data_IF_835372530176
#
_entry.id   IF_835372530176
#
_cell.length_a   1.000
_cell.length_b   1.000
_cell.length_c   1.000
_cell.angle_alpha   90.00
_cell.angle_beta   90.00
_cell.angle_gamma   90.00
#
_symmetry.space_group_name_H-M   'P 1'
#
loop_
_entity.id
_entity.type
_entity.pdbx_description
1 polymer ?
#
# COMPACT_ATOMS: atom_id res chain seq x y z
N UNK A 1 10.80 72.33 19.68
CA UNK A 1 11.72 71.31 18.57
C UNK A 1 11.12 70.30 17.81
N UNK A 2 11.78 70.37 16.64
CA UNK A 2 12.22 69.55 15.74
C UNK A 2 11.87 67.83 16.03
N UNK A 3 10.92 67.18 15.03
CA UNK A 3 11.26 66.96 13.60
C UNK A 3 10.16 65.65 13.50
N UNK A 4 9.44 66.72 12.16
CA UNK A 4 9.67 65.38 10.80
C UNK A 4 8.59 64.52 11.15
N UNK A 5 7.76 63.53 10.23
CA UNK A 5 7.74 62.61 8.92
C UNK A 5 6.49 62.40 8.87
N UNK A 6 5.13 63.05 8.07
CA UNK A 6 5.14 61.83 6.89
C UNK A 6 4.10 60.78 7.45
N UNK A 7 2.74 60.98 6.82
CA UNK A 7 1.65 60.14 6.54
C UNK A 7 0.78 60.50 5.15
N UNK A 8 1.29 59.88 4.29
CA UNK A 8 0.75 60.09 2.46
C UNK A 8 -0.72 59.71 2.82
N UNK A 9 -1.70 60.07 1.53
CA UNK A 9 -2.63 59.19 0.95
C UNK A 9 -3.19 58.02 1.07
N UNK A 10 -4.15 57.86 2.00
CA UNK A 10 -4.52 56.40 1.34
C UNK A 10 -5.61 56.73 0.25
N UNK A 11 -5.23 55.73 -0.75
CA UNK A 11 -6.09 55.90 -1.76
C UNK A 11 -7.12 54.77 -2.03
N UNK A 12 -8.14 55.23 -2.00
CA UNK A 12 -9.65 54.22 -1.73
C UNK A 12 -9.33 53.51 -3.27
N UNK A 13 -8.57 52.22 -3.76
CA UNK A 13 -8.90 51.40 -4.53
C UNK A 13 -10.32 51.10 -3.95
N UNK A 14 -11.15 51.32 -4.97
CA UNK A 14 -12.40 50.51 -5.91
C UNK A 14 -12.33 49.57 -6.11
N UNK A 15 -12.22 48.29 -5.64
CA UNK A 15 -12.00 46.95 -6.18
C UNK A 15 -13.63 46.41 -6.80
N UNK A 16 -13.62 46.81 -8.15
CA UNK A 16 -14.70 46.23 -8.82
C UNK A 16 -14.68 45.03 -8.55
N UNK A 17 -15.41 43.93 -7.50
CA UNK A 17 -15.52 42.67 -7.92
C UNK A 17 -16.88 42.22 -9.08
N UNK A 18 -16.03 41.80 -10.02
CA UNK A 18 -16.86 41.21 -11.11
C UNK A 18 -17.24 40.06 -10.49
N UNK A 19 -18.11 39.54 -9.88
CA UNK A 19 -18.62 38.40 -9.11
C UNK A 19 -18.29 37.16 -10.86
N UNK A 20 -17.50 36.30 -10.80
CA UNK A 20 -17.40 35.26 -10.98
C UNK A 20 -18.90 34.58 -10.97
N UNK A 21 -19.92 34.26 -12.06
CA UNK A 21 -20.76 33.28 -12.01
C UNK A 21 -20.23 32.22 -11.15
N UNK A 22 -20.46 31.82 -10.26
CA UNK A 22 -20.06 30.53 -9.87
C UNK A 22 -20.89 29.63 -10.66
N UNK A 23 -21.62 29.39 -12.08
CA UNK A 23 -21.64 27.55 -12.11
C UNK A 23 -20.98 26.91 -11.76
N UNK A 24 -20.55 26.62 -10.97
CA UNK A 24 -20.09 25.22 -10.11
C UNK A 24 -21.74 24.77 -9.97
N UNK A 25 -21.77 23.92 -11.13
CA UNK A 25 -22.88 22.65 -10.99
C UNK A 25 -22.31 21.83 -9.68
N UNK A 26 -22.41 22.25 -8.81
CA UNK A 26 -22.35 20.66 -7.83
C UNK A 26 -22.99 20.20 -8.02
N UNK A 27 -22.93 19.17 -9.27
CA UNK A 27 -23.61 17.73 -8.74
C UNK A 27 -24.00 17.25 -7.14
N UNK A 28 -25.66 17.65 -7.12
CA UNK A 28 -26.58 16.81 -5.95
C UNK A 28 -26.24 15.57 -6.03
N UNK A 29 -25.93 14.37 -5.41
CA UNK A 29 -25.43 13.52 -5.35
C UNK A 29 -25.88 12.57 -6.15
N UNK A 30 -25.30 11.88 -7.39
CA UNK A 30 -25.61 11.42 -8.59
C UNK A 30 -26.33 10.23 -7.96
N UNK A 31 -27.77 9.60 -8.55
CA UNK A 31 -28.32 8.88 -8.38
C UNK A 31 -27.37 7.65 -8.17
N UNK A 32 -27.55 6.71 -7.00
CA UNK A 32 -26.79 5.49 -6.61
C UNK A 32 -26.38 3.90 -7.68
N UNK A 33 -27.54 4.49 -9.09
CA UNK A 33 -28.12 3.55 -10.57
C UNK A 33 -27.23 4.31 -11.50
N UNK A 34 -26.07 4.72 -11.64
CA UNK A 34 -24.90 5.23 -12.61
C UNK A 34 -23.64 5.26 -12.34
N UNK A 35 -23.04 4.06 -12.92
CA UNK A 35 -21.50 3.54 -13.39
C UNK A 35 -20.88 4.92 -12.50
N UNK A 36 -19.58 5.02 -11.59
CA UNK A 36 -18.84 6.05 -10.94
C UNK A 36 -17.68 5.96 -12.61
N UNK A 37 -17.91 7.49 -12.76
CA UNK A 37 -16.75 7.99 -13.70
C UNK A 37 -15.62 8.86 -13.21
N UNK A 38 -14.37 8.70 -13.15
CA UNK A 38 -13.11 8.92 -12.91
C UNK A 38 -12.12 9.06 -13.52
N UNK A 39 -11.14 9.98 -12.54
CA UNK A 39 -9.77 10.29 -13.63
C UNK A 39 -8.97 9.16 -14.12
N UNK A 40 -8.25 8.71 -14.98
CA UNK A 40 -7.22 7.94 -15.20
C UNK A 40 -5.73 8.31 -14.52
N UNK A 41 -5.09 6.98 -14.06
CA UNK A 41 -4.24 6.90 -12.83
C UNK A 41 -2.84 7.87 -13.26
N UNK A 42 -2.24 8.67 -12.58
CA UNK A 42 -1.05 9.40 -12.86
C UNK A 42 0.13 8.82 -12.29
N UNK A 43 1.44 8.70 -13.15
CA UNK A 43 2.29 7.72 -12.62
C UNK A 43 3.01 8.13 -11.61
N UNK A 44 3.12 6.85 -10.78
CA UNK A 44 3.95 6.63 -9.16
C UNK A 44 5.52 6.45 -9.25
N UNK A 45 6.19 5.79 -10.77
CA UNK A 45 7.09 5.45 -10.98
C UNK A 45 7.32 4.91 -12.40
N UNK A 46 8.84 4.07 -12.46
CA UNK A 46 9.19 3.47 -13.93
C UNK A 46 8.15 2.34 -13.86
N UNK A 47 7.98 1.83 -15.28
CA UNK A 47 7.42 0.96 -15.76
C UNK A 47 8.38 -0.17 -15.81
N UNK A 48 7.92 -1.42 -15.22
CA UNK A 48 8.55 -2.81 -15.68
C UNK A 48 8.53 -3.18 -16.92
N UNK A 49 9.12 -3.32 -18.06
CA UNK A 49 8.92 -3.94 -19.28
C UNK A 49 9.12 -5.51 -19.99
N UNK A 50 8.47 -6.51 -20.41
CA UNK A 50 8.75 -7.93 -21.28
C UNK A 50 8.67 -7.64 -22.25
N UNK A 51 9.31 -8.33 -23.49
CA UNK A 51 8.72 -9.26 -24.42
C UNK A 51 8.34 -10.29 -24.41
N UNK A 52 7.12 -10.32 -24.88
CA UNK A 52 6.60 -12.00 -24.86
C UNK A 52 5.96 -12.12 -26.33
N UNK A 53 6.32 -13.30 -26.97
CA UNK A 53 5.78 -13.66 -28.04
C UNK A 53 4.80 -15.07 -27.79
N UNK A 54 4.27 -15.55 -29.31
CA UNK A 54 3.62 -16.42 -29.52
C UNK A 54 3.12 -17.47 -28.54
N UNK A 55 4.44 -17.77 -27.55
CA UNK A 55 4.92 -19.07 -26.60
C UNK A 55 4.54 -18.39 -25.49
N UNK A 56 3.88 -17.31 -25.19
CA UNK A 56 3.19 -16.64 -23.66
C UNK A 56 4.43 -16.43 -23.13
N UNK A 57 4.19 -15.76 -21.77
CA UNK A 57 5.47 -15.73 -20.38
C UNK A 57 4.73 -15.02 -19.46
N UNK A 58 5.26 -14.57 -18.72
CA UNK A 58 4.84 -13.63 -17.43
C UNK A 58 5.35 -12.41 -17.23
N UNK A 59 4.85 -11.33 -16.55
CA UNK A 59 5.69 -9.81 -16.28
C UNK A 59 4.65 -9.39 -14.77
N UNK A 60 6.10 -9.58 -13.84
CA UNK A 60 5.41 -8.89 -12.62
C UNK A 60 5.92 -7.01 -12.36
N UNK A 61 5.42 -6.72 -11.81
CA UNK A 61 5.52 -5.42 -11.44
C UNK A 61 6.55 -5.33 -10.30
N UNK A 62 7.09 -4.33 -10.20
CA UNK A 62 8.18 -3.96 -9.60
C UNK A 62 8.23 -4.00 -8.20
N UNK A 63 7.09 -4.19 -7.60
CA UNK A 63 6.74 -4.02 -5.83
C UNK A 63 6.39 -5.50 -5.63
N UNK A 64 6.21 -6.47 -6.48
CA UNK A 64 5.82 -7.84 -6.88
C UNK A 64 4.17 -8.08 -6.24
N UNK A 65 3.68 -7.12 -6.32
CA UNK A 65 2.26 -6.95 -6.21
C UNK A 65 1.30 -7.76 -7.02
N UNK A 66 1.27 -7.17 -8.06
CA UNK A 66 0.95 -7.69 -9.36
C UNK A 66 1.70 -8.38 -10.53
N UNK A 67 1.19 -9.36 -10.98
CA UNK A 67 1.96 -10.37 -12.31
C UNK A 67 0.73 -10.61 -12.92
N UNK A 68 1.29 -10.50 -14.64
CA UNK A 68 0.47 -10.58 -15.62
C UNK A 68 0.89 -11.98 -16.24
N UNK A 69 0.35 -12.62 -16.19
CA UNK A 69 0.59 -14.20 -17.06
C UNK A 69 -0.03 -14.06 -18.42
N UNK A 70 0.44 -14.10 -19.20
CA UNK A 70 0.41 -14.22 -20.90
C UNK A 70 0.38 -15.61 -21.52
N UNK A 71 -0.97 -16.73 -21.60
CA UNK A 71 -0.98 -17.46 -22.27
C UNK A 71 -0.50 -17.59 -23.48
N UNK A 72 0.36 -18.78 -23.50
CA UNK A 72 0.60 -19.19 -25.06
C UNK A 72 -0.67 -18.91 -26.33
N UNK A 73 -0.26 -18.21 -27.50
CA UNK A 73 -1.61 -17.75 -28.43
C UNK A 73 -1.97 -16.71 -27.87
N UNK A 74 -1.93 -15.57 -26.81
CA UNK A 74 -2.73 -14.25 -26.73
C UNK A 74 -2.53 -13.59 -27.70
N UNK A 75 -1.18 -13.67 -28.35
CA UNK A 75 -0.23 -12.53 -29.28
C UNK A 75 0.07 -13.30 -30.30
N UNK A 76 0.12 -13.14 -31.42
CA UNK A 76 0.75 -13.37 -33.08
C UNK A 76 2.03 -13.23 -33.39
N UNK A 77 2.53 -12.56 -32.21
CA UNK A 77 4.21 -12.01 -32.57
C UNK A 77 4.43 -11.23 -31.46
N UNK A 78 5.67 -11.01 -31.14
CA UNK A 78 6.76 -10.84 -29.94
C UNK A 78 5.92 -9.25 -30.11
N UNK A 79 5.29 -8.70 -28.40
CA UNK A 79 4.61 -7.76 -28.35
C UNK A 79 5.58 -7.32 -26.83
N UNK A 80 5.69 -5.37 -26.81
CA UNK A 80 6.49 -4.93 -25.66
C UNK A 80 5.26 -4.86 -24.68
N UNK A 81 5.52 -5.38 -23.54
CA UNK A 81 3.98 -5.59 -22.22
C UNK A 81 4.93 -5.09 -21.17
N UNK A 82 3.80 -4.10 -20.71
CA UNK A 82 4.19 -2.62 -19.36
C UNK A 82 3.59 -3.20 -18.57
N UNK A 83 4.20 -2.86 -17.08
CA UNK A 83 3.16 -2.62 -16.05
C UNK A 83 3.82 -1.22 -15.14
N UNK A 84 2.81 -0.49 -14.99
CA UNK A 84 3.17 0.72 -14.06
C UNK A 84 2.49 0.93 -13.17
N UNK A 85 3.12 1.84 -12.07
CA UNK A 85 2.43 1.68 -10.71
C UNK A 85 1.72 3.34 -11.30
N UNK A 86 0.53 3.34 -10.93
CA UNK A 86 -0.62 4.48 -10.93
C UNK A 86 -1.59 5.28 -9.93
N UNK A 87 -1.81 6.20 -9.59
CA UNK A 87 -2.85 6.67 -8.40
C UNK A 87 -3.71 5.44 -8.56
N UNK A 88 -4.81 5.09 -7.66
CA UNK A 88 -5.84 4.53 -8.04
C UNK A 88 -7.26 5.43 -8.06
N UNK A 89 -8.00 5.37 -8.31
CA UNK A 89 -9.18 6.03 -8.93
C UNK A 89 -10.37 5.14 -8.88
N UNK A 90 -10.17 4.16 -8.35
CA UNK A 90 -10.94 2.78 -8.09
C UNK A 90 -12.09 2.96 -7.13
N UNK A 91 -13.69 2.73 -7.45
CA UNK A 91 -14.16 2.50 -6.42
C UNK A 91 -14.44 1.89 -5.44
N UNK A 92 -13.72 2.10 -4.08
CA UNK A 92 -13.60 0.78 -2.92
C UNK A 92 -12.25 0.36 -3.29
N UNK A 93 -11.20 0.88 -4.16
CA UNK A 93 -10.02 0.60 -4.32
C UNK A 93 -9.04 1.32 -2.71
N UNK A 94 -8.08 -0.01 -3.01
CA UNK A 94 -7.25 -0.34 -1.70
C UNK A 94 -6.01 -0.18 -2.14
N UNK A 95 -4.74 0.69 -1.73
CA UNK A 95 -3.45 0.74 -2.10
C UNK A 95 -3.75 1.85 -3.33
N UNK A 96 -2.37 1.19 -4.11
CA UNK A 96 -2.44 1.91 -5.91
C UNK A 96 -3.02 1.23 -6.99
N UNK A 97 -2.79 1.36 -7.92
CA UNK A 97 -3.44 1.00 -9.25
C UNK A 97 -2.29 0.88 -10.33
N UNK A 98 -2.80 -0.14 -11.37
CA UNK A 98 -1.31 -0.49 -12.33
C UNK A 98 -2.23 -0.30 -13.69
N UNK A 99 -1.13 0.39 -14.17
CA UNK A 99 -1.76 0.74 -15.95
C UNK A 99 -0.79 -0.66 -16.33
N UNK A 100 -1.24 -1.41 -17.32
CA UNK A 100 -0.95 -2.54 -18.10
C UNK A 100 -0.86 -1.93 -19.89
N UNK A 101 -0.03 -2.35 -20.38
CA UNK A 101 0.53 -1.75 -22.05
C UNK A 101 0.93 -2.80 -22.23
N UNK A 102 0.18 -3.41 -23.88
CA UNK A 102 -0.09 -2.11 -24.86
C UNK A 102 -1.73 -1.95 -24.56
N UNK A 103 -2.26 -0.94 -24.72
CA UNK A 103 -3.34 -0.45 -24.88
C UNK A 103 -3.87 -0.53 -25.96
N UNK A 104 -5.02 -0.84 -26.38
CA UNK A 104 -5.96 -1.10 -28.14
C UNK A 104 -5.52 -2.63 -28.63
N UNK A 105 -5.33 -2.91 -27.53
CA UNK A 105 -4.92 -4.76 -27.97
C UNK A 105 -5.74 -5.59 -27.79
N UNK A 106 -6.47 -6.35 -28.39
CA UNK A 106 -7.31 -7.54 -28.32
C UNK A 106 -6.77 -8.71 -28.15
N UNK A 107 -6.95 -9.53 -26.50
CA UNK A 107 -6.10 -10.98 -27.15
C UNK A 107 -6.84 -12.30 -27.28
N UNK A 108 -6.43 -12.80 -28.36
CA UNK A 108 -6.40 -13.69 -29.18
C UNK A 108 -7.30 -15.23 -28.03
N UNK A 109 -6.69 -15.40 -26.56
CA UNK A 109 -6.79 -15.68 -25.51
C UNK A 109 -6.49 -14.72 -24.05
N UNK A 110 -7.45 -15.12 -22.99
CA UNK A 110 -7.65 -14.41 -21.79
C UNK A 110 -6.31 -14.35 -21.21
N UNK A 111 -5.65 -13.01 -20.89
CA UNK A 111 -4.61 -12.66 -19.96
C UNK A 111 -4.95 -13.07 -18.75
N UNK A 112 -4.25 -13.13 -17.61
CA UNK A 112 -4.67 -13.69 -16.17
C UNK A 112 -3.87 -12.14 -15.56
N UNK A 113 -4.33 -11.54 -14.70
CA UNK A 113 -3.83 -10.42 -13.52
C UNK A 113 -4.11 -11.11 -11.96
N UNK A 114 -2.78 -11.06 -11.62
CA UNK A 114 -2.93 -11.74 -10.19
C UNK A 114 -2.37 -10.71 -9.23
N UNK A 115 -3.32 -10.68 -8.19
CA UNK A 115 -2.69 -9.71 -7.16
C UNK A 115 -2.25 -10.43 -5.71
N UNK A 116 -1.39 -9.67 -5.35
CA UNK A 116 -0.69 -10.41 -3.69
C UNK A 116 -1.30 -9.84 -2.89
N UNK A 117 -1.90 -9.96 -2.05
CA UNK A 117 -2.28 -9.48 -0.62
C UNK A 117 -1.83 -9.69 0.45
N UNK A 118 -1.76 -8.47 1.40
CA UNK A 118 -1.05 -8.68 2.75
C UNK A 118 -2.44 -9.23 3.71
N UNK A 119 -1.60 -9.69 4.80
CA UNK A 119 -2.50 -9.80 6.00
C UNK A 119 -3.12 -8.85 6.70
N UNK A 120 -3.04 -7.84 6.56
CA UNK A 120 -3.65 -6.66 7.15
C UNK A 120 -4.51 -6.33 6.27
N UNK A 121 -4.61 -6.73 5.34
CA UNK A 121 -6.18 -6.56 4.78
C UNK A 121 -7.69 -6.84 5.81
N UNK A 122 -8.43 -5.52 5.06
CA UNK A 122 -10.06 -6.11 6.58
C UNK A 122 -10.12 -7.34 6.38
N UNK A 123 -10.96 -7.55 7.51
CA UNK A 123 -11.46 -8.90 8.02
C UNK A 123 -12.58 -9.73 7.28
N UNK A 124 -12.36 -9.77 5.80
CA UNK A 124 -13.25 -10.55 5.22
C UNK A 124 -12.61 -10.65 3.39
N UNK A 125 -11.52 -11.79 2.89
CA UNK A 125 -10.87 -12.19 2.11
C UNK A 125 -11.69 -12.14 0.78
N UNK A 126 -13.26 -12.53 1.06
CA UNK A 126 -14.33 -12.74 0.44
C UNK A 126 -14.91 -11.23 -0.40
N UNK A 127 -14.39 -10.42 -0.01
CA UNK A 127 -15.07 -9.18 -0.46
C UNK A 127 -13.95 -8.03 -1.21
N UNK A 128 -13.03 -9.62 -1.60
CA UNK A 128 -11.77 -8.75 -2.40
C UNK A 128 -12.32 -8.96 -3.62
N UNK A 129 -12.15 -8.37 -4.53
CA UNK A 129 -12.38 -7.98 -6.46
C UNK A 129 -11.18 -7.39 -6.71
N UNK A 130 -11.23 -7.48 -8.03
CA UNK A 130 -10.05 -6.99 -9.26
C UNK A 130 -10.70 -5.57 -10.15
N UNK A 131 -10.86 -4.91 -10.10
CA UNK A 131 -11.71 -3.82 -11.54
C UNK A 131 -10.54 -3.49 -12.53
N UNK A 132 -10.81 -3.45 -13.54
CA UNK A 132 -10.43 -2.25 -14.44
C UNK A 132 -11.17 -1.53 -15.21
N UNK A 133 -10.19 -0.12 -15.66
CA UNK A 133 -11.23 1.17 -15.88
C UNK A 133 -11.36 1.00 -17.27
N UNK A 134 -12.14 1.30 -17.90
CA UNK A 134 -12.90 0.99 -19.19
C UNK A 134 -12.52 2.69 -20.17
N UNK A 135 -12.11 2.70 -21.08
CA UNK A 135 -12.51 3.60 -22.64
C UNK A 135 -12.78 5.04 -21.88
N UNK A 136 -14.39 4.53 -21.53
CA UNK A 136 -15.23 6.29 -20.94
C UNK A 136 -15.00 6.22 -19.83
N UNK A 137 -13.79 5.47 -19.08
CA UNK A 137 -13.46 6.01 -17.76
C UNK A 137 -13.91 5.21 -16.26
N UNK A 138 -15.27 4.63 -17.01
CA UNK A 138 -16.19 3.71 -15.96
C UNK A 138 -14.82 2.57 -15.37
N UNK A 139 -15.61 2.34 -14.16
CA UNK A 139 -14.88 0.97 -13.95
C UNK A 139 -15.65 -0.65 -13.86
N UNK A 140 -15.29 -1.66 -14.61
CA UNK A 140 -15.77 -2.50 -14.64
C UNK A 140 -15.09 -4.00 -13.69
N UNK A 141 -15.94 -4.60 -12.84
CA UNK A 141 -15.54 -5.91 -12.32
C UNK A 141 -15.67 -7.12 -12.92
N UNK A 142 -14.55 -7.66 -13.83
CA UNK A 142 -14.69 -9.00 -14.27
C UNK A 142 -14.76 -10.40 -12.89
N UNK A 143 -15.52 -11.43 -13.24
CA UNK A 143 -15.58 -12.47 -12.08
C UNK A 143 -14.31 -12.81 -11.95
N UNK A 144 -14.38 -12.75 -10.65
CA UNK A 144 -13.03 -13.81 -10.08
C UNK A 144 -12.66 -14.99 -10.67
N UNK A 145 -11.55 -15.27 -10.78
CA UNK A 145 -11.42 -16.42 -11.51
C UNK A 145 -10.55 -17.08 -10.65
N UNK A 146 -10.30 -16.74 -9.56
CA UNK A 146 -9.19 -17.63 -8.58
C UNK A 146 -8.85 -16.74 -7.12
N UNK A 147 -9.52 -17.00 -6.12
CA UNK A 147 -8.81 -16.24 -4.47
C UNK A 147 -8.08 -17.57 -3.74
N UNK A 148 -7.16 -17.44 -4.11
CA UNK A 148 -6.05 -18.40 -2.57
C UNK A 148 -6.21 -17.93 -1.39
N UNK A 149 -6.70 -18.36 -0.47
CA UNK A 149 -6.40 -17.83 0.73
C UNK A 149 -5.04 -17.88 1.71
N UNK A 150 -4.31 -19.06 0.95
CA UNK A 150 -3.11 -19.55 1.32
C UNK A 150 -2.04 -18.90 1.21
N UNK A 151 -1.94 -18.74 -0.07
CA UNK A 151 -0.82 -18.26 -0.90
C UNK A 151 -1.42 -16.55 -0.99
N UNK A 152 -2.33 -16.04 -0.61
CA UNK A 152 -2.81 -14.42 -0.63
C UNK A 152 -2.70 -13.92 -1.83
N UNK A 153 -3.52 -14.67 -2.80
CA UNK A 153 -3.52 -14.05 -4.06
C UNK A 153 -4.77 -14.05 -4.92
N UNK A 154 -5.37 -13.00 -5.33
CA UNK A 154 -6.71 -12.56 -6.16
C UNK A 154 -6.46 -12.66 -7.61
N UNK A 155 -6.84 -13.53 -8.70
CA UNK A 155 -6.75 -13.26 -10.00
C UNK A 155 -8.43 -13.12 -11.02
N UNK A 156 -8.19 -12.57 -11.87
CA UNK A 156 -9.32 -12.30 -12.90
C UNK A 156 -8.69 -12.20 -14.14
N UNK A 157 -9.40 -12.50 -14.90
CA UNK A 157 -9.10 -12.93 -16.71
C UNK A 157 -9.75 -11.77 -17.38
N UNK A 158 -9.03 -11.34 -18.32
CA UNK A 158 -9.30 -10.05 -19.10
C UNK A 158 -8.55 -10.20 -20.45
N UNK A 159 -9.26 -9.42 -21.42
CA UNK A 159 -9.30 -9.22 -23.20
C UNK A 159 -8.29 -8.55 -23.59
N UNK A 160 -8.39 -6.83 -22.39
CA UNK A 160 -7.30 -5.78 -23.52
C UNK A 160 -6.80 -5.28 -22.08
N UNK A 161 -6.00 -4.28 -22.51
CA UNK A 161 -5.24 -3.52 -21.31
C UNK A 161 -5.56 -2.31 -20.83
N UNK A 162 -5.55 -2.05 -19.73
CA UNK A 162 -6.00 -0.69 -19.03
C UNK A 162 -5.41 -0.77 -17.49
N UNK A 163 -5.81 1.08 -16.83
CA UNK A 163 -5.59 0.90 -15.59
C UNK A 163 -6.84 -0.87 -14.71
N UNK A 164 -5.95 -1.26 -13.98
CA UNK A 164 -6.37 -2.22 -12.87
C UNK A 164 -6.07 -1.83 -11.58
N UNK A 165 -6.99 -2.05 -10.57
CA UNK A 165 -7.28 -2.01 -8.88
C UNK A 165 -7.51 -3.17 -8.28
N UNK A 166 -7.36 -3.68 -7.19
CA UNK A 166 -8.08 -4.17 -6.42
C UNK A 166 -9.22 -3.55 -5.53
N UNK A 167 -10.21 -3.43 -5.02
CA UNK A 167 -10.94 -3.18 -4.50
C UNK A 167 -11.79 -4.49 -3.41
N UNK A 168 -12.53 -3.69 -2.46
CA UNK A 168 -13.04 -4.33 -1.29
C UNK A 168 -14.87 -3.90 -2.08
N UNK A 169 -15.23 -4.90 -2.03
CA UNK A 169 -16.77 -4.86 -1.99
C UNK A 169 -17.47 -4.13 -1.26
N UNK A 170 -17.42 -4.32 0.06
CA UNK A 170 -17.88 -3.75 1.40
C UNK A 170 -16.70 -3.44 2.27
N UNK A 171 -16.44 -2.44 2.83
CA UNK A 171 -15.56 -2.20 4.10
C UNK A 171 -16.17 -0.63 4.86
N UNK A 172 -15.11 -0.74 6.22
CA UNK A 172 -15.23 0.34 6.58
C UNK A 172 -13.59 0.85 6.53
N UNK A 173 -13.82 2.38 6.52
CA UNK A 173 -12.68 3.17 5.92
C UNK A 173 -12.13 3.94 7.19
N UNK A 174 -10.78 4.29 7.71
CA UNK A 174 -10.01 3.02 7.53
C UNK A 174 -10.34 2.09 8.26
N UNK A 175 -9.89 0.96 7.87
CA UNK A 175 -9.60 -0.19 8.71
C UNK A 175 -9.22 -0.90 9.55
N UNK A 176 -7.66 -0.08 9.93
CA UNK A 176 -7.06 0.28 10.69
C UNK A 176 -6.51 1.58 10.94
N UNK A 177 -6.46 1.85 12.85
CA UNK A 177 -6.19 3.17 12.73
C UNK A 177 -5.22 3.38 13.98
N UNK A 178 -4.11 4.58 14.24
CA UNK A 178 -3.89 4.41 15.26
C UNK A 178 -4.56 5.58 15.76
N UNK A 179 -4.99 6.37 16.98
CA UNK A 179 -5.45 7.00 17.55
C UNK A 179 -5.39 7.46 19.12
N UNK A 180 -4.71 8.46 19.60
CA UNK A 180 -4.40 9.43 21.39
C UNK A 180 -5.48 9.14 21.68
N UNK A 181 -5.45 9.02 22.67
CA UNK A 181 -6.23 9.39 24.10
C UNK A 181 -6.92 10.85 23.77
N UNK A 182 -8.27 10.91 24.23
CA UNK A 182 -8.88 11.80 23.42
C UNK A 182 -9.16 12.83 22.10
N UNK A 183 -8.24 12.06 20.83
CA UNK A 183 -8.82 12.46 19.73
C UNK A 183 -10.19 12.00 19.00
N UNK A 184 -10.34 11.78 17.92
CA UNK A 184 -11.29 11.34 17.38
C UNK A 184 -11.18 10.99 15.94
N UNK A 185 -11.32 9.71 14.98
CA UNK A 185 -10.98 9.22 13.61
C UNK A 185 -12.56 9.51 12.90
N UNK A 186 -12.77 9.85 12.24
CA UNK A 186 -13.63 9.70 11.23
C UNK A 186 -13.39 8.37 10.69
N UNK A 187 -15.01 7.71 10.31
CA UNK A 187 -14.66 6.20 10.05
C UNK A 187 -15.64 6.29 9.13
N UNK A 188 -15.85 5.93 7.66
CA UNK A 188 -16.93 5.05 6.42
C UNK A 188 -17.04 4.44 5.76
N UNK A 189 -18.64 3.72 6.42
CA UNK A 189 -18.88 2.59 5.34
C UNK A 189 -18.54 2.78 4.05
N UNK A 190 -17.95 2.13 2.87
CA UNK A 190 -17.96 1.97 1.87
C UNK A 190 -18.48 0.43 1.48
N UNK A 191 -19.44 0.58 0.24
CA UNK A 191 -20.17 -0.34 -0.78
C UNK A 191 -20.04 -0.07 -1.93
N UNK A 192 -19.41 -0.55 -2.33
CA UNK A 192 -19.66 -1.01 -3.94
C UNK A 192 -21.10 -1.90 -4.32
N UNK A 193 -21.94 -0.99 -5.04
CA UNK A 193 -22.83 -1.96 -6.14
C UNK A 193 -22.79 -2.09 -7.51
N UNK A 194 -23.35 -2.62 -8.38
CA UNK A 194 -23.44 -3.06 -9.07
C UNK A 194 -24.81 -2.64 -10.17
N UNK A 195 -24.65 -1.21 -10.15
CA UNK A 195 -26.15 -0.93 -11.04
C UNK A 195 -26.20 -0.98 -12.45
N UNK A 196 -25.63 -1.02 -13.19
CA UNK A 196 -25.52 -1.99 -14.82
C UNK A 196 -24.54 -2.73 -14.47
N UNK A 197 -24.90 -3.20 -15.71
CA UNK A 197 -23.95 -4.12 -16.81
C UNK A 197 -23.78 -3.72 -17.77
N UNK A 198 -22.25 -4.17 -18.47
CA UNK A 198 -21.42 -4.15 -19.61
C UNK A 198 -21.91 -5.05 -20.00
N UNK A 199 -22.22 -5.95 -21.21
CA UNK A 199 -21.83 -7.02 -22.01
C UNK A 199 -20.83 -7.11 -22.89
N UNK A 200 -19.80 -7.60 -22.89
CA UNK A 200 -18.77 -8.09 -23.41
C UNK A 200 -18.73 -9.27 -24.02
N UNK A 201 -18.75 -9.92 -25.50
CA UNK A 201 -18.64 -10.85 -26.09
C UNK A 201 -20.03 -11.89 -25.13
N UNK A 202 -20.44 -11.70 -24.93
CA UNK A 202 -21.64 -12.53 -23.86
C UNK A 202 -21.38 -12.80 -22.47
N UNK A 203 -20.55 -11.82 -21.95
CA UNK A 203 -20.03 -12.09 -20.98
C UNK A 203 -20.78 -10.70 -19.90
N UNK A 204 -21.53 -10.70 -19.03
CA UNK A 204 -21.59 -9.45 -18.30
C UNK A 204 -20.60 -8.84 -17.40
N UNK A 205 -20.44 -7.42 -17.68
CA UNK A 205 -19.16 -7.11 -16.26
C UNK A 205 -20.28 -5.83 -15.65
N UNK A 206 -20.27 -6.13 -14.39
CA UNK A 206 -20.72 -5.13 -13.24
C UNK A 206 -19.96 -3.89 -13.40
N UNK A 207 -20.78 -2.80 -13.93
CA UNK A 207 -19.81 -1.15 -13.34
C UNK A 207 -19.93 -1.18 -12.08
N UNK A 208 -19.09 -0.68 -11.26
CA UNK A 208 -18.78 -0.03 -9.84
C UNK A 208 -19.41 1.22 -9.81
N UNK A 209 -20.01 1.43 -8.87
CA UNK A 209 -20.46 2.80 -7.82
C UNK A 209 -20.40 2.75 -6.45
N UNK A 210 -19.81 3.49 -6.27
CA UNK A 210 -20.36 3.87 -4.39
C UNK A 210 -21.91 3.77 -4.11
N UNK A 211 -22.26 2.64 -3.25
CA UNK A 211 -23.54 2.98 -2.99
C UNK A 211 -24.42 3.00 -1.53
N UNK A 212 -25.39 4.32 -1.35
CA UNK A 212 -25.16 4.43 0.34
C UNK A 212 -26.80 3.45 0.40
N UNK A 213 -27.26 3.15 0.33
CA UNK A 213 -28.82 2.51 0.38
C UNK A 213 -28.68 1.52 1.85
N UNK A 214 -27.99 1.61 2.42
CA UNK A 214 -27.92 1.16 3.75
C UNK A 214 -27.74 1.72 5.31
N UNK A 215 -28.58 1.17 5.97
CA UNK A 215 -28.16 2.01 7.44
C UNK A 215 -27.36 1.53 7.99
N UNK A 216 -26.34 2.11 8.93
CA UNK A 216 -24.82 1.48 9.82
C UNK A 216 -25.48 1.72 11.13
N UNK A 217 -25.24 0.47 11.84
CA UNK A 217 -25.59 0.60 13.54
C UNK A 217 -23.92 0.58 14.12
N UNK A 218 -23.01 1.64 14.91
CA UNK A 218 -22.03 1.67 15.26
C UNK A 218 -21.95 0.91 16.41
N UNK A 219 -21.15 0.03 16.72
CA UNK A 219 -20.72 -0.57 18.00
C UNK A 219 -18.76 0.01 18.24
N UNK A 220 -18.39 -0.17 19.92
CA UNK A 220 -17.34 -0.24 19.90
C UNK A 220 -17.27 -1.42 21.00
N UNK A 221 -16.34 -2.34 21.17
CA UNK A 221 -16.28 -3.86 21.74
C UNK A 221 -17.51 -4.96 21.93
N UNK A 222 -18.42 -4.18 20.83
CA UNK A 222 -19.81 -4.32 21.21
C UNK A 222 -21.16 -4.30 21.48
N UNK A 223 -20.37 -3.26 22.28
CA UNK A 223 -21.15 -2.02 22.97
C UNK A 223 -21.57 -0.51 22.00
N UNK A 224 -22.63 0.31 23.07
CA UNK A 224 -22.19 1.90 22.34
C UNK A 224 -21.14 2.47 22.79
N UNK A 225 -19.95 1.67 23.17
CA UNK A 225 -18.56 2.47 23.82
C UNK A 225 -18.84 2.86 25.82
N UNK A 226 -17.90 3.38 25.87
CA UNK A 226 -17.87 3.52 27.21
C UNK A 226 -16.71 4.62 27.83
N UNK A 227 -16.69 4.84 29.21
CA UNK A 227 -15.23 5.47 29.28
C UNK A 227 -13.98 4.82 29.17
N UNK A 228 -14.21 3.46 29.31
CA UNK A 228 -12.98 3.02 29.26
C UNK A 228 -12.11 2.59 27.72
N UNK A 229 -13.15 1.95 26.55
CA UNK A 229 -12.67 2.09 25.73
C UNK A 229 -13.05 3.09 24.50
N UNK A 230 -13.95 3.77 25.02
CA UNK A 230 -13.87 5.39 23.63
C UNK A 230 -15.68 4.83 23.46
N UNK A 231 -16.16 5.94 22.83
CA UNK A 231 -17.38 6.13 22.07
C UNK A 231 -17.44 6.50 20.86
N UNK A 232 -18.36 6.26 20.58
CA UNK A 232 -18.85 6.46 19.05
C UNK A 232 -20.14 6.79 18.35
N UNK A 233 -20.01 7.85 18.16
CA UNK A 233 -21.35 9.10 17.33
C UNK A 233 -21.70 8.74 15.93
N UNK A 234 -22.33 7.96 15.39
CA UNK A 234 -22.86 8.04 14.11
C UNK A 234 -23.24 9.57 13.68
N UNK A 235 -23.06 9.80 12.82
CA UNK A 235 -22.79 11.21 12.31
C UNK A 235 -23.65 10.92 10.68
N UNK A 236 -23.50 10.20 9.35
CA UNK A 236 -24.92 9.90 9.12
C UNK A 236 -25.26 8.63 8.58
N UNK A 237 -25.72 7.93 8.02
CA UNK A 237 -26.25 7.05 7.37
C UNK A 237 -25.25 5.82 7.27
N UNK A 238 -24.12 6.04 6.47
CA UNK A 238 -22.67 5.04 6.39
C UNK A 238 -21.50 5.86 7.69
N UNK A 239 -21.51 6.89 7.74
CA UNK A 239 -20.48 7.40 9.09
C UNK A 239 -20.73 7.71 10.52
N UNK A 240 -19.42 7.53 11.02
CA UNK A 240 -19.18 7.55 12.86
C UNK A 240 -17.89 8.14 12.91
N UNK A 241 -18.43 8.79 14.11
CA UNK A 241 -16.58 9.61 14.55
C UNK A 241 -16.54 8.30 16.22
N UNK A 242 -15.58 8.12 15.85
CA UNK A 242 -15.06 7.39 17.03
C UNK A 242 -14.37 8.45 18.07
N UNK A 243 -14.21 8.03 18.96
CA UNK A 243 -13.98 9.45 20.03
C UNK A 243 -13.02 8.60 20.77
N UNK A 244 -11.69 8.48 21.00
CA UNK A 244 -10.70 7.51 22.10
C UNK A 244 -10.97 8.26 24.03
N UNK A 245 -11.16 7.29 24.62
CA UNK A 245 -11.23 7.81 25.92
C UNK A 245 -9.78 8.01 26.52
N UNK A 246 -10.21 9.39 27.47
CA UNK A 246 -8.66 9.24 28.29
C UNK A 246 -7.87 8.76 28.61
N UNK A 247 -8.47 7.33 28.75
CA UNK A 247 -7.17 6.34 29.03
C UNK A 247 -6.48 5.46 28.15
N UNK A 248 -5.36 5.08 28.08
CA UNK A 248 -5.60 3.86 26.87
C UNK A 248 -6.28 2.78 27.84
N UNK A 249 -6.81 1.79 26.81
CA UNK A 249 -7.57 0.83 27.41
C UNK A 249 -6.83 -0.80 27.51
N UNK A 250 -7.19 -1.68 28.63
CA UNK A 250 -6.20 -2.74 28.54
C UNK A 250 -6.11 -3.56 27.63
N UNK A 251 -4.82 -4.24 27.83
CA UNK A 251 -4.56 -5.04 26.57
C UNK A 251 -5.53 -5.93 26.20
N UNK A 252 -6.73 -6.64 26.67
CA UNK A 252 -7.38 -7.49 26.25
C UNK A 252 -8.60 -6.57 25.36
N UNK A 253 -8.92 -5.04 25.58
CA UNK A 253 -9.86 -4.50 24.87
C UNK A 253 -9.03 -3.02 23.97
N UNK A 254 -7.27 -3.29 23.39
CA UNK A 254 -6.83 -2.67 22.96
C UNK A 254 -5.83 -3.36 21.87
N UNK A 255 -6.34 -3.07 20.08
CA UNK A 255 -6.55 -2.37 19.51
C UNK A 255 -8.59 -2.15 20.20
N UNK A 256 -8.76 -1.55 20.21
CA UNK A 256 -10.66 -1.67 19.89
C UNK A 256 -11.19 -1.53 18.50
N UNK A 257 -12.11 -2.34 18.95
CA UNK A 257 -13.01 -3.18 17.93
C UNK A 257 -14.28 -2.43 17.63
N UNK A 258 -13.84 -1.20 16.52
CA UNK A 258 -15.40 -0.16 16.00
C UNK A 258 -15.91 -1.10 14.66
N UNK A 259 -17.06 -1.04 15.24
CA UNK A 259 -18.03 -2.15 14.17
C UNK A 259 -19.31 -1.68 13.53
N UNK A 260 -19.25 -1.66 12.69
CA UNK A 260 -20.69 -1.50 11.61
C UNK A 260 -21.35 -2.47 11.30
N UNK A 261 -22.57 -2.50 11.81
CA UNK A 261 -23.45 -3.39 11.56
C UNK A 261 -24.58 -2.86 10.86
N UNK A 262 -24.55 -3.33 8.99
CA UNK A 262 -25.42 -2.59 8.09
C UNK A 262 -27.05 -3.28 8.75
N UNK A 263 -27.91 -2.95 7.98
CA UNK A 263 -29.47 -3.18 7.76
C UNK A 263 -29.90 -3.09 7.22
N UNK A 264 -30.77 -3.55 6.22
CA UNK A 264 -31.53 -3.82 5.02
C UNK A 264 -30.49 -3.77 3.78
N UNK A 265 -29.80 -4.50 3.98
CA UNK A 265 -28.23 -4.98 2.79
C UNK A 265 -28.23 -6.47 2.38
N UNK A 266 -28.83 -6.70 1.49
CA UNK A 266 -28.97 -7.95 0.81
C UNK A 266 -27.98 -8.03 -0.59
N UNK A 267 -26.76 -8.66 -0.46
CA UNK A 267 -25.96 -8.66 -2.25
C UNK A 267 -25.60 -10.14 -2.33
N UNK A 268 -25.50 -10.56 -3.10
CA UNK A 268 -24.57 -11.76 -4.20
C UNK A 268 -23.20 -11.28 -4.52
N UNK A 269 -21.86 -12.04 -4.11
CA UNK A 269 -20.77 -11.68 -4.18
C UNK A 269 -19.75 -13.21 -4.43
N UNK A 270 -19.47 -13.55 -5.54
CA UNK A 270 -18.66 -14.32 -5.56
C UNK A 270 -19.54 -15.88 -5.62
N UNK A 271 -20.70 -15.81 -5.81
CA UNK A 271 -21.65 -17.10 -5.78
C UNK A 271 -21.88 -16.70 -4.55
N UNK A 272 -22.16 -16.28 -3.75
CA UNK A 272 -22.00 -15.71 -2.42
C UNK A 272 -23.39 -14.85 -1.65
N UNK A 273 -24.25 -15.76 -0.52
CA UNK A 273 -25.25 -14.21 -0.50
C UNK A 273 -24.74 -13.56 1.31
N UNK A 274 -24.58 -12.54 1.21
CA UNK A 274 -24.10 -11.75 2.11
C UNK A 274 -25.73 -11.05 2.80
N UNK A 275 -26.06 -10.85 4.24
CA UNK A 275 -27.41 -10.58 4.22
C UNK A 275 -26.83 -9.57 5.34
N UNK A 276 -26.95 -8.48 5.94
CA UNK A 276 -27.09 -7.38 6.62
C UNK A 276 -25.22 -7.80 7.52
N UNK A 277 -23.98 -7.35 6.84
CA UNK A 277 -22.80 -8.10 6.85
C UNK A 277 -22.51 -7.17 8.37
N UNK A 278 -21.53 -7.65 9.11
CA UNK A 278 -21.09 -6.39 10.05
C UNK A 278 -19.35 -6.38 9.79
N UNK A 279 -19.16 -5.13 9.80
CA UNK A 279 -17.68 -5.01 9.61
C UNK A 279 -16.61 -4.27 10.91
N UNK A 280 -15.72 -4.42 10.80
CA UNK A 280 -15.16 -4.50 11.93
C UNK A 280 -13.49 -3.33 11.14
N UNK A 281 -13.50 -2.29 12.12
CA UNK A 281 -11.95 -1.10 11.83
C UNK A 281 -11.31 -1.43 13.51
N UNK A 282 -9.75 -1.76 13.28
CA UNK A 282 -9.79 -2.15 14.59
C UNK A 282 -8.60 -0.78 14.85
N UNK A 283 -9.04 -0.14 15.97
CA UNK A 283 -8.31 1.46 16.41
C UNK A 283 -7.12 0.67 17.48
N UNK A 284 -5.96 0.82 17.47
CA UNK A 284 -5.03 1.24 18.32
C UNK A 284 -4.94 2.60 19.18
N UNK A 285 -5.88 2.47 20.35
CA UNK A 285 -5.45 3.61 21.51
C UNK A 285 -4.05 3.87 22.09
N UNK A 286 -3.24 4.99 21.67
CA UNK A 286 -2.31 5.25 22.20
C UNK A 286 -2.01 6.66 23.16
N UNK A 287 -1.14 6.30 24.33
CA UNK A 287 -0.58 7.98 25.08
C UNK A 287 0.87 8.05 24.57
N UNK A 288 0.92 9.03 24.48
CA UNK A 288 2.85 9.62 24.51
C UNK A 288 2.74 9.76 22.80
N UNK A 289 4.31 9.52 22.80
CA UNK A 289 4.57 10.22 21.56
C UNK A 289 4.81 9.23 20.70
N UNK A 290 4.42 9.00 19.10
CA UNK A 290 4.33 8.46 18.16
C UNK A 290 5.47 8.65 16.80
N UNK A 291 6.19 7.85 16.70
CA UNK A 291 7.83 8.25 15.25
C UNK A 291 7.06 6.85 14.78
N UNK A 292 7.11 7.64 13.29
CA UNK A 292 6.64 6.66 11.72
C UNK A 292 8.28 6.83 11.47
N UNK A 293 9.17 5.23 11.47
CA UNK A 293 10.57 4.85 11.26
C UNK A 293 10.22 4.43 9.55
N UNK A 294 10.78 4.59 8.63
CA UNK A 294 11.11 3.82 7.65
C UNK A 294 12.66 4.26 7.37
N UNK A 295 12.90 2.56 7.06
CA UNK A 295 14.49 2.04 6.33
C UNK A 295 14.17 1.97 4.55
N UNK A 296 15.24 2.50 4.42
CA UNK A 296 15.37 2.22 3.02
C UNK A 296 17.01 1.76 2.57
N UNK A 297 16.91 1.00 1.72
CA UNK A 297 18.39 0.70 0.80
C UNK A 297 18.52 0.40 -0.15
N UNK A 298 19.49 1.12 -0.96
CA UNK A 298 19.86 1.29 -2.23
C UNK A 298 21.71 0.90 -2.04
N UNK A 299 21.55 -0.64 -3.03
CA UNK A 299 22.58 -1.04 -2.75
C UNK A 299 23.64 -1.32 -3.98
N UNK A 300 24.47 -1.32 -4.42
CA UNK A 300 25.13 -1.81 -6.04
C UNK A 300 25.78 -2.97 -5.60
N UNK A 301 25.52 -4.29 -6.33
CA UNK A 301 25.82 -5.49 -6.61
C UNK A 301 26.92 -5.15 -7.48
N UNK A 302 27.96 -5.34 -7.42
CA UNK A 302 29.07 -5.40 -8.73
C UNK A 302 29.65 -7.32 -8.90
N UNK A 303 29.37 -7.45 -9.94
CA UNK A 303 30.40 -8.84 -10.60
C UNK A 303 31.21 -8.46 -11.27
N UNK A 304 32.18 -9.57 -10.82
CA UNK A 304 33.52 -9.06 -12.25
C UNK A 304 34.70 -7.90 -11.63
N UNK A 305 35.50 -7.60 -12.66
CA UNK A 305 36.82 -6.68 -12.45
C UNK A 305 35.99 -5.48 -13.36
N UNK A 306 34.93 -5.44 -14.13
CA UNK A 306 34.24 -4.14 -14.83
C UNK A 306 33.24 -3.30 -14.13
N UNK A 307 32.71 -4.10 -12.80
CA UNK A 307 31.69 -3.35 -11.95
C UNK A 307 30.36 -2.62 -13.24
N UNK A 308 29.89 -3.70 -13.24
CA UNK A 308 28.29 -3.81 -13.87
C UNK A 308 27.79 -3.74 -12.55
N UNK A 309 26.90 -3.03 -11.92
CA UNK A 309 25.54 -3.18 -10.84
C UNK A 309 24.48 -3.76 -11.10
N UNK A 310 24.12 -4.48 -10.74
CA UNK A 310 22.66 -4.78 -10.15
C UNK A 310 22.47 -3.79 -9.16
N UNK A 311 21.58 -3.39 -8.64
CA UNK A 311 20.94 -2.21 -7.61
C UNK A 311 19.77 -3.26 -6.81
N UNK A 312 20.40 -3.32 -5.50
CA UNK A 312 19.45 -4.09 -4.47
C UNK A 312 18.93 -2.60 -3.85
N UNK A 313 17.44 -2.72 -4.08
CA UNK A 313 16.61 -1.94 -3.28
C UNK A 313 15.94 -3.08 -1.86
N UNK A 314 16.08 -1.97 -1.25
CA UNK A 314 14.81 -2.64 0.41
C UNK A 314 14.46 -1.31 1.40
N UNK A 315 13.29 -1.95 1.84
CA UNK A 315 12.82 -1.05 2.34
C UNK A 315 11.59 -1.77 3.69
N UNK A 316 12.00 -1.27 5.00
CA UNK A 316 10.73 -1.64 5.77
C UNK A 316 10.15 -0.18 7.00
N UNK A 317 9.27 -0.91 7.41
CA UNK A 317 8.60 0.52 8.55
C UNK A 317 8.38 0.16 9.50
N UNK A 318 8.15 1.06 10.62
CA UNK A 318 8.03 0.51 12.21
C UNK A 318 7.04 1.89 12.33
N UNK A 319 6.24 1.38 13.35
CA UNK A 319 5.79 2.02 14.52
C UNK A 319 7.10 2.37 15.92
N UNK A 320 7.01 3.83 16.89
CA UNK A 320 7.75 3.49 17.64
C UNK A 320 6.68 4.67 18.15
N UNK A 321 6.25 3.96 19.74
CA UNK A 321 5.78 4.54 20.42
C UNK A 321 6.46 4.90 21.47
N UNK A 322 6.61 6.33 22.18
CA UNK A 322 7.52 6.33 23.78
C UNK A 322 6.35 6.98 24.53
N UNK A 323 5.65 6.10 25.72
CA UNK A 323 4.83 6.28 26.43
C UNK A 323 5.17 7.10 27.76
N UNK A 324 3.74 7.74 27.88
CA UNK A 324 4.25 8.75 29.51
C UNK A 324 5.03 8.16 30.49
N UNK A 325 5.04 6.82 30.68
CA UNK A 325 5.68 5.89 31.52
C UNK A 325 7.56 6.10 31.22
N UNK A 326 7.78 6.59 30.22
CA UNK A 326 9.11 6.35 29.74
C UNK A 326 9.33 5.03 28.53
N UNK A 327 8.45 3.67 28.97
CA UNK A 327 8.67 3.08 28.45
C UNK A 327 8.68 3.19 26.51
N UNK A 328 9.31 2.15 25.91
CA UNK A 328 9.37 2.25 24.20
C UNK A 328 8.85 0.97 23.86
N UNK A 329 7.50 1.00 22.83
CA UNK A 329 6.78 -0.01 21.82
C UNK A 329 7.07 0.07 20.40
N UNK A 330 7.28 -0.86 20.13
CA UNK A 330 8.27 -1.27 18.83
C UNK A 330 6.34 -1.61 17.97
N UNK A 331 5.97 -0.97 17.07
CA UNK A 331 4.60 -1.60 16.57
C UNK A 331 4.64 -1.30 14.94
N UNK A 332 3.45 -2.29 14.60
CA UNK A 332 3.43 -1.95 13.41
C UNK A 332 4.59 -2.75 12.14
N UNK A 333 5.47 -3.05 12.15
CA UNK A 333 6.79 -3.79 12.06
C UNK A 333 5.82 -4.55 10.11
N UNK A 334 6.76 -3.74 9.21
CA UNK A 334 6.44 -4.28 7.80
C UNK A 334 7.63 -4.14 6.75
N UNK A 335 7.71 -4.99 6.56
CA UNK A 335 9.24 -5.23 5.41
C UNK A 335 8.35 -5.65 4.09
N UNK A 336 9.06 -4.63 3.21
CA UNK A 336 8.92 -5.11 1.39
C UNK A 336 9.79 -6.16 1.29
N UNK A 337 9.26 -6.57 0.46
CA UNK A 337 10.22 -7.54 -0.57
C UNK A 337 11.24 -6.81 -1.29
N UNK A 338 12.45 -7.13 -1.03
CA UNK A 338 14.40 -6.98 -1.88
C UNK A 338 13.65 -6.93 -3.11
N UNK A 339 14.44 -5.83 -3.74
CA UNK A 339 14.02 -5.76 -5.32
C UNK A 339 15.19 -5.98 -6.01
N UNK A 340 15.76 -6.38 -6.93
CA UNK A 340 17.11 -5.88 -7.86
C UNK A 340 16.69 -5.66 -9.11
N UNK A 341 17.61 -4.45 -9.26
CA UNK A 341 17.40 -4.02 -10.63
C UNK A 341 18.76 -3.94 -11.30
N UNK A 342 18.64 -3.97 -12.80
CA UNK A 342 18.08 -4.55 -13.74
C UNK A 342 17.65 -6.16 -13.34
N UNK A 343 16.75 -6.71 -14.00
CA UNK A 343 16.60 -8.39 -13.81
C UNK A 343 17.64 -9.20 -14.30
N UNK A 344 18.44 -8.50 -15.42
CA UNK A 344 19.65 -9.18 -16.26
C UNK A 344 20.36 -7.90 -17.01
N UNK A 345 21.92 -8.69 -16.85
CA UNK A 345 22.83 -7.80 -17.01
C UNK A 345 24.11 -8.58 -17.91
N UNK A 346 24.63 -8.44 -19.03
CA UNK A 346 25.66 -8.63 -19.55
C UNK A 346 26.86 -8.70 -19.11
N UNK A 347 27.66 -8.87 -19.31
CA UNK A 347 29.13 -8.52 -19.29
C UNK A 347 30.17 -9.21 -20.03
N UNK A 348 30.94 -9.32 -20.84
CA UNK A 348 31.38 -9.97 -21.97
C UNK A 348 31.00 -10.84 -22.82
N UNK A 349 30.78 -12.43 -22.86
CA UNK A 349 30.35 -13.57 -23.67
C UNK A 349 29.20 -13.96 -22.50
N UNK A 350 28.58 -13.48 -21.24
CA UNK A 350 27.64 -13.81 -20.30
C UNK A 350 26.94 -13.04 -19.92
N UNK A 351 25.60 -13.37 -19.65
CA UNK A 351 24.24 -12.60 -19.13
C UNK A 351 23.98 -13.47 -17.71
N UNK A 352 23.76 -12.14 -16.99
CA UNK A 352 23.45 -12.88 -15.74
C UNK A 352 21.85 -12.60 -15.45
N UNK A 353 20.90 -13.41 -15.16
CA UNK A 353 19.78 -12.90 -14.87
C UNK A 353 19.59 -13.21 -13.33
N UNK A 354 18.60 -12.49 -12.79
CA UNK A 354 18.66 -13.18 -11.33
C UNK A 354 16.74 -14.19 -11.23
N UNK A 355 17.45 -14.75 -10.32
CA UNK A 355 16.22 -16.10 -10.43
C UNK A 355 15.61 -15.85 -8.74
N UNK A 356 16.10 -14.91 -8.10
CA UNK A 356 15.48 -14.49 -6.85
C UNK A 356 16.23 -13.23 -6.51
N UNK A 357 15.62 -12.20 -5.81
CA UNK A 357 15.90 -11.25 -5.45
C UNK A 357 16.65 -11.18 -4.29
N UNK A 358 16.78 -12.52 -3.25
CA UNK A 358 16.74 -12.47 -2.41
C UNK A 358 15.99 -12.43 -0.81
N UNK A 359 16.82 -11.53 0.14
CA UNK A 359 16.35 -11.27 1.56
C UNK A 359 16.15 -10.12 1.66
N UNK A 360 17.17 -9.31 0.59
CA UNK A 360 17.84 -7.92 1.00
C UNK A 360 18.21 -7.88 2.79
N UNK A 361 18.05 -6.52 2.76
CA UNK A 361 18.94 -6.17 4.38
C UNK A 361 18.13 -6.06 6.15
N UNK A 362 16.50 -5.40 5.17
CA UNK A 362 15.79 -6.04 6.55
C UNK A 362 14.68 -7.03 6.38
N UNK A 363 14.78 -7.92 5.88
CA UNK A 363 14.25 -9.00 6.42
C UNK A 363 13.99 -9.16 7.59
N UNK A 364 13.27 -9.10 8.01
CA UNK A 364 12.60 -9.10 9.73
C UNK A 364 12.21 -10.40 9.37
N UNK A 365 12.81 -11.70 9.95
CA UNK A 365 12.70 -13.16 10.09
C UNK A 365 12.06 -13.52 11.13
N UNK A 366 11.72 -14.45 10.84
CA UNK A 366 10.67 -14.89 12.20
C UNK A 366 11.22 -15.49 13.24
N UNK A 367 11.45 -14.88 14.33
CA UNK A 367 11.82 -14.98 15.71
C UNK A 367 12.53 -13.59 16.06
N UNK A 368 12.54 -12.91 15.06
CA UNK A 368 13.46 -11.26 15.34
C UNK A 368 12.38 -10.52 16.35
N UNK A 369 12.69 -10.10 17.09
CA UNK A 369 11.88 -8.62 18.24
C UNK A 369 12.41 -7.75 18.04
N UNK A 370 11.64 -6.60 18.67
CA UNK A 370 12.07 -5.54 18.58
C UNK A 370 12.16 -5.00 20.01
N UNK A 371 13.36 -4.63 20.78
CA UNK A 371 13.17 -3.63 22.21
C UNK A 371 13.38 -2.28 22.15
N UNK A 372 12.83 -1.67 22.87
CA UNK A 372 13.46 0.03 22.88
C UNK A 372 13.33 0.45 24.78
N UNK A 373 14.45 1.46 24.52
CA UNK A 373 14.50 2.29 25.71
C UNK A 373 14.88 3.79 25.49
N UNK A 374 14.26 4.51 26.34
CA UNK A 374 13.99 6.09 26.20
C UNK A 374 15.39 6.65 27.29
N UNK A 375 16.50 7.81 26.77
CA UNK A 375 17.59 7.70 27.86
C UNK A 375 16.70 9.55 27.95
N UNK A 376 16.19 10.26 29.24
CA UNK A 376 15.21 10.99 29.55
C UNK A 376 16.81 12.13 29.35
N UNK A 377 17.86 12.19 29.82
CA UNK A 377 18.47 13.37 30.06
C UNK A 377 19.31 13.65 28.49
N UNK A 378 19.43 12.99 27.47
CA UNK A 378 19.74 13.32 25.97
C UNK A 378 18.85 13.00 25.27
N UNK A 379 17.56 12.63 25.52
CA UNK A 379 16.29 13.16 25.17
C UNK A 379 16.30 11.94 23.95
N UNK A 380 16.89 10.98 24.26
CA UNK A 380 17.22 9.93 23.11
C UNK A 380 16.60 8.34 22.91
N UNK A 381 15.70 8.05 22.21
CA UNK A 381 15.15 6.69 21.74
C UNK A 381 16.06 5.99 21.28
N UNK A 382 16.70 4.89 21.98
CA UNK A 382 17.27 3.54 21.51
C UNK A 382 16.12 2.76 21.17
N UNK A 383 16.33 1.79 19.83
CA UNK A 383 15.30 0.70 19.61
C UNK A 383 17.19 -0.29 19.56
N UNK A 384 16.48 -1.70 19.67
CA UNK A 384 16.92 -2.82 19.16
C UNK A 384 16.15 -3.88 18.90
N UNK A 385 17.57 -4.80 18.60
CA UNK A 385 17.26 -6.03 17.78
C UNK A 385 17.18 -7.39 18.83
N UNK A 386 16.67 -8.28 19.05
CA UNK A 386 16.76 -9.31 19.51
C UNK A 386 16.42 -10.32 18.57
N UNK A 387 17.87 -11.05 18.52
CA UNK A 387 17.78 -12.02 17.32
C UNK A 387 18.55 -11.60 16.24
N UNK A 388 19.64 -12.61 15.54
CA UNK A 388 19.60 -12.73 14.55
C UNK A 388 19.10 -12.92 13.22
N UNK A 389 18.71 -11.56 12.66
CA UNK A 389 18.23 -11.58 11.96
C UNK A 389 19.44 -12.35 10.44
N UNK A 390 18.96 -12.93 9.82
CA UNK A 390 19.68 -14.05 8.62
C UNK A 390 18.78 -13.69 7.06
N UNK A 391 19.50 -13.36 6.31
CA UNK A 391 19.07 -13.49 4.86
C UNK A 391 19.97 -13.94 4.02
N UNK A 392 19.20 -13.59 2.54
CA UNK A 392 20.09 -14.53 1.23
C UNK A 392 20.49 -13.25 0.46
N UNK A 393 21.41 -13.20 -0.06
CA UNK A 393 21.89 -12.45 -1.30
C UNK A 393 20.99 -13.06 -2.58
N UNK A 394 20.70 -12.05 -3.57
CA UNK A 394 20.24 -12.52 -4.72
C UNK A 394 20.87 -13.69 -5.39
N UNK A 395 20.26 -14.37 -6.12
CA UNK A 395 20.24 -15.79 -6.60
C UNK A 395 20.60 -15.55 -8.29
N UNK A 396 21.75 -16.06 -8.57
CA UNK A 396 21.25 -15.50 -10.59
C UNK A 396 21.47 -16.87 -11.59
N UNK A 397 20.94 -16.84 -12.74
CA UNK A 397 21.82 -17.68 -13.32
C UNK A 397 22.31 -17.16 -14.48
N UNK A 398 23.17 -17.58 -15.05
CA UNK A 398 24.43 -17.39 -15.71
C UNK A 398 24.47 -18.23 -17.26
N UNK A 399 24.24 -17.17 -18.07
CA UNK A 399 24.25 -18.39 -19.87
C UNK A 399 25.48 -17.40 -20.42
N UNK A 400 26.66 -18.23 -21.05
CA UNK A 400 27.97 -17.44 -21.74
C UNK A 400 27.85 -18.40 -22.50
N UNK A 401 28.24 -17.59 -23.97
CA UNK A 401 28.38 -18.17 -25.23
C UNK A 401 29.37 -19.86 -25.24
N UNK A 402 30.22 -19.41 -24.35
CA UNK A 402 31.15 -21.01 -25.12
C UNK A 402 31.01 -21.77 -23.16
N UNK A 403 29.99 -21.77 -23.07
CA UNK A 403 29.98 -22.74 -21.23
C UNK A 403 28.42 -23.03 -21.52
N UNK A 404 27.72 -24.15 -20.84
CA UNK A 404 26.53 -24.31 -20.05
C UNK A 404 26.18 -23.93 -19.04
N UNK A 405 24.73 -22.96 -19.46
CA UNK A 405 24.13 -22.34 -18.30
C UNK A 405 24.21 -22.77 -16.79
N UNK A 406 24.87 -22.23 -16.07
CA UNK A 406 24.19 -22.57 -14.89
C UNK A 406 24.00 -21.55 -13.59
N UNK A 407 23.50 -21.76 -11.86
CA UNK A 407 22.75 -21.51 -11.22
C UNK A 407 23.96 -21.00 -9.93
N UNK A 408 24.00 -19.46 -9.68
CA UNK A 408 24.77 -19.37 -8.39
C UNK A 408 23.65 -18.95 -7.49
N UNK A 409 23.73 -19.48 -6.33
CA UNK A 409 22.85 -19.34 -5.31
C UNK A 409 23.03 -17.87 -4.39
N UNK A 410 22.28 -17.71 -3.73
CA UNK A 410 22.58 -16.55 -2.67
C UNK A 410 23.17 -16.92 -1.69
N UNK A 411 23.88 -15.84 -1.18
CA UNK A 411 24.57 -16.28 0.21
C UNK A 411 24.19 -15.72 1.26
N UNK A 412 24.17 -16.73 2.72
CA UNK A 412 23.69 -16.25 3.81
C UNK A 412 24.39 -15.20 4.74
N UNK A 413 23.53 -14.05 4.61
CA UNK A 413 24.30 -12.30 5.06
C UNK A 413 23.45 -12.25 6.19
N UNK A 414 23.99 -11.81 7.12
CA UNK A 414 23.18 -11.04 8.41
C UNK A 414 22.31 -9.33 7.66
N UNK A 415 21.30 -9.62 8.32
CA UNK A 415 20.59 -8.40 7.74
C UNK A 415 20.22 -7.40 9.15
N UNK A 416 19.95 -6.67 9.09
CA UNK A 416 19.49 -4.98 9.23
C UNK A 416 20.55 -4.23 10.26
N UNK A 417 20.03 -2.93 10.68
CA UNK A 417 20.79 -2.21 12.11
C UNK A 417 20.70 -3.27 13.41
N UNK A 418 21.60 -3.30 13.60
CA UNK A 418 21.04 -3.91 15.13
C UNK A 418 20.56 -3.55 16.46
N UNK A 419 20.07 -1.94 15.84
CA UNK A 419 19.71 -1.15 16.89
C UNK A 419 19.78 0.13 16.25
N UNK A 420 18.80 1.38 16.34
CA UNK A 420 18.76 2.50 15.58
C UNK A 420 18.53 3.91 17.06
N UNK A 421 19.01 4.68 17.26
CA UNK A 421 18.95 6.25 18.39
C UNK A 421 18.63 7.10 17.70
N UNK A 422 17.49 7.83 18.07
CA UNK A 422 17.38 9.31 17.57
C UNK A 422 16.38 9.79 18.53
N UNK A 423 16.57 11.15 18.31
CA UNK A 423 16.12 12.36 19.46
C UNK A 423 14.32 12.33 19.26
N UNK A 424 14.02 12.61 20.36
CA UNK A 424 13.08 12.63 20.57
C UNK A 424 11.75 14.01 20.76
N UNK A 425 13.28 14.62 20.79
CA UNK A 425 12.59 16.48 20.22
C UNK A 425 12.17 16.60 18.97
N UNK A 426 12.95 15.57 18.15
CA UNK A 426 12.49 16.10 16.36
C UNK A 426 11.40 15.84 15.87
N UNK A 427 11.08 17.06 15.23
CA UNK A 427 9.45 16.07 14.19
C UNK A 427 10.27 15.24 13.06
N UNK A 428 11.28 15.26 12.60
CA UNK A 428 11.65 14.91 11.24
C UNK A 428 13.26 14.80 11.29
N UNK A 429 14.06 13.11 11.45
CA UNK A 429 15.25 13.31 11.24
C UNK A 429 15.82 11.83 10.04
N UNK A 430 16.54 12.60 9.27
CA UNK A 430 17.45 11.49 8.74
C UNK A 430 18.78 10.80 9.32
N UNK A 431 18.87 9.28 9.54
CA UNK A 431 19.49 8.77 10.27
C UNK A 431 21.01 7.99 9.12
N UNK A 432 21.86 8.50 9.06
CA UNK A 432 22.73 7.16 8.23
C UNK A 432 23.52 6.14 9.26
N UNK A 433 23.39 4.94 8.96
CA UNK A 433 23.47 4.06 10.12
C UNK A 433 24.74 3.59 9.58
N UNK A 434 25.67 3.12 10.65
CA UNK A 434 26.91 2.57 11.04
C UNK A 434 26.81 1.07 10.73
N UNK A 435 27.03 0.28 9.95
CA UNK A 435 26.62 -1.35 9.94
C UNK A 435 27.73 -1.58 11.04
N UNK A 436 27.85 -1.75 12.42
CA UNK A 436 29.19 -2.78 12.92
C UNK A 436 29.52 -3.52 12.40
N UNK A 437 31.22 -3.23 12.58
CA UNK A 437 32.68 -3.74 12.20
C UNK A 437 32.37 -5.16 12.24
N UNK A 438 31.87 -6.37 11.37
CA UNK A 438 31.28 -7.76 12.31
C UNK A 438 31.75 -9.08 11.04
N UNK A 439 30.53 -7.98 9.59
CA UNK A 439 30.33 -9.65 9.12
C UNK A 439 30.75 -9.23 7.27
N UNK A 440 30.84 -7.69 6.77
CA UNK A 440 31.13 -7.38 5.51
C UNK A 440 31.18 -5.97 5.63
N UNK A 441 32.56 -5.10 4.85
CA UNK A 441 32.02 -3.50 4.32
C UNK A 441 31.16 -3.61 3.62
N UNK A 442 29.76 -2.81 4.02
CA UNK A 442 29.14 -2.53 3.61
C UNK A 442 29.88 -0.66 3.57
N UNK A 443 30.10 -0.07 2.50
CA UNK A 443 29.94 1.60 3.00
C UNK A 443 28.85 2.35 3.99
N UNK A 444 29.68 3.34 4.78
CA UNK A 444 28.29 3.61 5.50
C UNK A 444 27.55 4.78 4.36
N UNK A 445 26.21 4.74 4.49
CA UNK A 445 25.42 5.58 4.11
C UNK A 445 24.75 4.81 3.12
N UNK A 446 24.46 3.51 2.50
CA UNK A 446 23.93 2.46 2.04
C UNK A 446 22.39 2.47 2.75
N UNK A 447 22.31 2.59 4.12
CA UNK A 447 20.79 2.84 4.95
C UNK A 447 20.86 3.88 5.45
N UNK A 448 19.71 4.17 4.52
CA UNK A 448 18.71 5.75 5.04
C UNK A 448 17.32 5.59 6.05
N UNK A 449 17.79 5.68 7.07
CA UNK A 449 16.73 5.81 7.98
C UNK A 449 16.24 7.15 8.26
N UNK A 450 14.65 6.99 7.64
CA UNK A 450 13.83 8.23 7.98
C UNK A 450 12.70 8.21 9.52
N UNK A 451 12.68 8.93 10.41
CA UNK A 451 12.50 9.17 11.47
C UNK A 451 11.05 10.04 11.29
N UNK A 452 9.79 9.95 11.75
CA UNK A 452 9.02 11.44 11.84
C UNK A 452 8.03 11.33 12.88
N UNK A 453 8.07 12.34 13.50
CA UNK A 453 6.95 12.07 14.52
C UNK A 453 5.71 12.15 14.29
N UNK A 454 4.86 11.73 14.25
CA UNK A 454 3.31 11.71 14.18
C UNK A 454 2.71 13.00 14.78
N UNK A 455 2.18 13.73 13.99
CA UNK A 455 1.51 14.81 15.00
C UNK A 455 0.11 14.43 15.40
#
# INVERSE_FOLDING_TARGET
MKKIILFSAIAICVALFTGCNNNDSGTNPTDNNEPLVTPVGTPLGPAVTATIDASGGSLSSADGILELTVPAGAVSSATVFSIQPVTSHCPGGFGIAYRLLPEGIKFAQLVTVTFSYADTLPANEEFLGIAYQDTDKTWLAPKVFSLDVVEKKISVQIKHFCDVSEFEKISIVPSEAIVKINESIDLEVIYIGEPKYKTEENVDLPYLNENKTYVSTWQVNGTSGNAASGQIVKTDENKATFIAPSVVPDESHNPVAVSATLSNLTFTYKDKTFKNPKLISNILVIEGALYSIVFTSNIPLGFGAGKKFFTVTDSARMSVLLKDDLSVMVLNLYNEEAKVTPKSQSEGTCTYTITQPGDGYFNISNGVSFGGSFNPLEHQINIFMNGNSWGYTPSFKISCKDAPPWSEPGSKTVTGPLGLTFDANKDYQELVEKIPDGGGTLPDGIVKTTVTKVK
#
